data_IF_864573859379
#
_entry.id   IF_864573859379
#
_cell.length_a   1.000
_cell.length_b   1.000
_cell.length_c   1.000
_cell.angle_alpha   90.00
_cell.angle_beta   90.00
_cell.angle_gamma   90.00
#
_symmetry.space_group_name_H-M   'P 1'
#
loop_
_entity.id
_entity.type
_entity.pdbx_description
1 polymer ?
#
# COMPACT_ATOMS: atom_id res chain seq x y z
N UNK A 1 19.52 -3.01 5.13
CA UNK A 1 19.66 -3.47 3.80
C UNK A 1 19.28 -2.85 2.97
N UNK A 2 18.67 -2.99 1.36
CA UNK A 2 18.57 -2.28 0.19
C UNK A 2 17.34 -3.23 0.07
N UNK A 3 16.26 -2.70 0.20
CA UNK A 3 15.07 -3.81 -0.35
C UNK A 3 15.02 -3.53 -1.56
N UNK A 4 14.59 -4.66 -2.48
CA UNK A 4 14.39 -4.50 -4.09
C UNK A 4 13.41 -5.58 -4.49
N UNK A 5 12.53 -5.67 -5.74
CA UNK A 5 12.21 -6.48 -6.27
C UNK A 5 13.37 -6.89 -7.94
N UNK A 6 13.46 -7.71 -8.15
CA UNK A 6 14.22 -8.34 -9.20
C UNK A 6 13.25 -9.29 -9.97
N UNK A 7 13.10 -9.14 -11.15
CA UNK A 7 12.25 -9.72 -12.24
C UNK A 7 13.53 -10.46 -13.50
N UNK A 8 14.01 -11.75 -13.24
CA UNK A 8 14.48 -12.40 -14.07
C UNK A 8 14.33 -13.13 -15.27
N UNK A 9 13.74 -13.07 -16.60
CA UNK A 9 13.95 -13.41 -17.64
C UNK A 9 12.36 -13.96 -17.73
N UNK A 10 11.43 -13.42 -16.96
CA UNK A 10 10.00 -13.54 -16.66
C UNK A 10 9.48 -13.82 -17.51
N UNK A 11 8.55 -14.97 -18.47
CA UNK A 11 7.73 -14.94 -19.34
C UNK A 11 5.94 -15.28 -18.60
N UNK A 12 5.19 -14.56 -19.09
CA UNK A 12 3.68 -14.68 -18.91
C UNK A 12 2.74 -14.96 -19.96
N UNK A 13 1.87 -15.34 -19.99
CA UNK A 13 0.19 -15.52 -20.94
C UNK A 13 -0.43 -15.46 -19.77
N UNK A 14 -1.73 -15.25 -20.00
CA UNK A 14 -3.37 -16.05 -19.20
C UNK A 14 -3.79 -17.29 -20.31
N UNK A 15 -4.17 -17.39 -19.24
CA UNK A 15 -5.26 -18.86 -19.27
C UNK A 15 -5.74 -18.50 -21.06
N UNK A 16 -4.89 -19.23 -22.25
CA UNK A 16 -5.89 -19.62 -23.92
C UNK A 16 -5.44 -18.07 -24.34
N UNK A 17 -4.86 -17.54 -23.65
CA UNK A 17 -4.55 -15.85 -24.48
C UNK A 17 -3.14 -15.67 -24.98
N UNK A 18 -2.48 -15.02 -25.71
CA UNK A 18 -1.20 -14.41 -26.27
C UNK A 18 -0.19 -14.37 -25.26
N UNK A 19 1.20 -14.96 -25.32
CA UNK A 19 1.75 -14.10 -24.40
C UNK A 19 2.06 -12.97 -24.24
N UNK A 20 1.63 -12.46 -22.59
CA UNK A 20 1.92 -11.02 -22.29
C UNK A 20 3.12 -10.69 -22.23
N UNK A 21 4.16 -11.28 -21.37
CA UNK A 21 5.03 -10.84 -21.03
C UNK A 21 6.12 -11.88 -21.63
N UNK A 22 7.34 -11.57 -21.92
CA UNK A 22 8.51 -12.85 -22.67
C UNK A 22 9.76 -12.12 -22.53
N UNK A 23 10.48 -12.59 -21.60
CA UNK A 23 11.60 -12.65 -20.87
C UNK A 23 12.06 -11.36 -20.79
N UNK A 24 11.21 -10.60 -19.43
CA UNK A 24 10.97 -9.21 -18.86
C UNK A 24 12.03 -9.36 -17.93
N UNK A 25 13.03 -8.43 -17.49
CA UNK A 25 14.30 -8.38 -16.21
C UNK A 25 13.99 -7.10 -16.16
N UNK A 26 13.73 -7.38 -14.84
CA UNK A 26 14.08 -5.65 -14.30
C UNK A 26 14.50 -5.58 -13.13
N UNK A 27 15.35 -4.99 -12.21
CA UNK A 27 14.97 -4.41 -11.02
C UNK A 27 14.68 -3.12 -10.55
N UNK A 28 13.69 -2.92 -9.42
CA UNK A 28 12.85 -1.96 -8.83
C UNK A 28 14.02 -1.89 -7.21
N UNK A 29 14.65 -0.90 -7.54
CA UNK A 29 15.44 -0.48 -6.18
C UNK A 29 15.20 0.78 -5.66
N UNK A 30 14.99 1.46 -6.48
CA UNK A 30 14.78 3.10 -6.60
C UNK A 30 14.15 3.52 -5.38
N UNK A 31 14.10 4.76 -4.62
CA UNK A 31 12.92 5.12 -3.61
C UNK A 31 11.26 5.60 -4.05
N UNK A 32 11.19 5.69 -4.94
CA UNK A 32 9.73 5.71 -5.84
C UNK A 32 10.19 5.29 -7.15
N UNK A 33 9.85 4.35 -8.00
CA UNK A 33 9.34 4.02 -9.32
C UNK A 33 8.05 4.10 -9.46
N UNK A 34 7.81 5.06 -10.48
CA UNK A 34 6.68 5.10 -11.18
C UNK A 34 6.35 3.91 -12.40
N UNK A 35 5.05 3.55 -12.47
CA UNK A 35 5.39 2.29 -13.53
C UNK A 35 3.72 2.90 -14.88
N UNK A 36 4.28 3.63 -15.92
CA UNK A 36 3.57 3.40 -16.45
C UNK A 36 2.83 2.82 -18.16
N UNK A 37 2.09 3.11 -18.69
CA UNK A 37 1.61 2.44 -19.84
C UNK A 37 0.45 2.17 -20.16
N UNK A 38 -0.16 1.76 -21.37
CA UNK A 38 -0.68 2.16 -22.06
C UNK A 38 -2.12 1.22 -20.92
N UNK A 39 -3.38 1.28 -21.18
CA UNK A 39 -4.57 0.48 -20.61
C UNK A 39 -4.37 -0.79 -21.33
N UNK A 40 -4.08 -2.01 -21.06
CA UNK A 40 -3.79 -3.33 -21.07
C UNK A 40 -2.19 -4.05 -21.53
N UNK A 41 -1.68 -2.92 -21.20
CA UNK A 41 -0.22 -3.42 -21.21
C UNK A 41 0.46 -4.73 -19.87
N UNK A 42 -0.36 -4.72 -19.30
CA UNK A 42 -0.15 -5.51 -18.11
C UNK A 42 0.34 -4.95 -17.08
N UNK A 43 0.19 -3.85 -16.81
CA UNK A 43 0.15 -3.49 -15.48
C UNK A 43 0.04 -4.24 -13.86
N UNK A 44 -0.73 -3.97 -14.04
CA UNK A 44 -1.34 -4.91 -12.72
C UNK A 44 -1.32 -6.44 -13.03
N UNK A 45 -1.03 -7.06 -13.99
CA UNK A 45 -0.81 -8.35 -14.20
C UNK A 45 0.68 -8.69 -13.08
N UNK A 46 1.71 -7.80 -13.87
CA UNK A 46 2.71 -6.97 -13.20
C UNK A 46 3.10 -7.32 -11.58
N UNK A 47 1.73 -6.40 -11.40
CA UNK A 47 2.05 -6.17 -10.06
C UNK A 47 1.72 -7.65 -9.07
N UNK A 48 0.76 -8.11 -9.84
CA UNK A 48 0.15 -9.63 -8.88
C UNK A 48 1.24 -10.74 -9.67
N UNK A 49 1.89 -10.66 -10.47
CA UNK A 49 2.89 -11.79 -10.39
C UNK A 49 3.73 -11.10 -9.28
N UNK A 50 4.41 -9.80 -8.88
CA UNK A 50 5.03 -9.64 -7.81
C UNK A 50 4.73 -9.35 -6.45
N UNK A 51 3.44 -9.85 -6.58
CA UNK A 51 2.59 -9.90 -5.01
C UNK A 51 2.65 -11.53 -4.65
N UNK A 52 2.80 -12.16 -6.13
CA UNK A 52 2.96 -13.91 -5.88
C UNK A 52 1.18 -14.19 -6.37
N UNK A 53 0.18 -13.40 -6.13
CA UNK A 53 -1.20 -13.87 -6.71
C UNK A 53 -1.07 -15.00 -8.23
N UNK A 54 -0.20 -14.37 -9.26
CA UNK A 54 0.30 -14.84 -10.26
C UNK A 54 1.85 -15.65 -10.42
N UNK A 55 1.86 -16.59 -11.03
CA UNK A 55 3.14 -17.37 -10.94
C UNK A 55 3.52 -17.43 -12.55
N UNK A 56 4.51 -16.93 -13.26
CA UNK A 56 5.15 -16.86 -14.55
C UNK A 56 5.37 -18.40 -15.15
N UNK A 57 4.95 -18.30 -16.02
CA UNK A 57 5.20 -19.39 -16.68
C UNK A 57 7.11 -19.59 -17.16
N UNK A 58 7.80 -18.97 -17.05
CA UNK A 58 9.42 -19.16 -16.70
C UNK A 58 9.59 -17.75 -16.30
N UNK A 59 11.29 -18.15 -15.98
CA UNK A 59 11.87 -16.81 -15.37
C UNK A 59 11.79 -17.09 -14.01
N UNK A 60 12.81 -16.21 -13.11
CA UNK A 60 12.34 -16.13 -11.57
C UNK A 60 12.36 -14.76 -10.66
N UNK A 61 11.76 -14.63 -9.95
CA UNK A 61 10.87 -13.04 -9.20
C UNK A 61 11.17 -13.41 -7.82
N UNK A 62 12.27 -12.19 -7.40
CA UNK A 62 12.96 -12.30 -6.14
C UNK A 62 12.20 -10.91 -5.54
N UNK A 63 11.18 -11.25 -4.54
CA UNK A 63 10.80 -10.08 -3.72
C UNK A 63 11.54 -9.76 -2.25
N UNK A 64 10.82 -8.85 -1.63
CA UNK A 64 11.17 -8.71 -0.30
C UNK A 64 9.96 -9.90 0.44
N UNK A 65 9.90 -10.18 1.90
CA UNK A 65 9.08 -10.95 2.47
C UNK A 65 7.18 -10.27 2.85
N UNK A 66 8.14 -8.93 3.04
CA UNK A 66 7.11 -8.01 4.08
C UNK A 66 6.61 -6.73 2.84
N UNK A 67 6.01 -7.14 1.74
CA UNK A 67 5.11 -5.93 1.39
C UNK A 67 3.89 -5.82 1.41
N UNK A 68 3.81 -4.62 1.43
CA UNK A 68 2.73 -3.85 1.31
C UNK A 68 2.15 -3.79 0.09
N UNK A 69 0.23 -3.92 -0.37
CA UNK A 69 -0.42 -3.14 -1.35
C UNK A 69 -1.37 -2.34 -1.15
N UNK A 70 -1.62 -1.49 -1.98
CA UNK A 70 -2.34 -0.42 -1.85
C UNK A 70 -3.58 -0.43 -3.03
N UNK A 71 -4.46 -0.89 -3.32
CA UNK A 71 -5.23 -1.27 -4.55
C UNK A 71 -5.87 -0.15 -5.52
N UNK A 72 -6.05 0.16 -6.42
CA UNK A 72 -6.43 1.09 -6.76
C UNK A 72 -8.29 1.21 -6.36
N UNK A 73 -8.77 0.12 -6.32
CA UNK A 73 -10.18 0.26 -5.48
C UNK A 73 -9.74 -0.23 -4.15
N UNK A 74 -9.84 0.79 -3.04
CA UNK A 74 -9.39 0.34 -2.00
C UNK A 74 -10.55 -0.55 -1.09
N UNK A 75 -11.49 -0.95 -2.19
CA UNK A 75 -12.50 -2.14 -1.59
C UNK A 75 -13.19 -2.14 -0.29
N UNK A 76 -13.69 -0.29 0.60
CA UNK A 76 -13.57 -0.24 1.37
C UNK A 76 -15.08 -0.35 1.74
N UNK A 77 -15.07 -1.51 2.31
CA UNK A 77 -16.62 -1.82 2.48
C UNK A 77 -16.63 -0.28 3.67
N UNK A 78 -18.37 -0.06 3.15
CA UNK A 78 -18.71 1.41 3.88
C UNK A 78 -19.04 1.15 4.88
N UNK A 79 -19.07 0.26 5.99
CA UNK A 79 -19.01 -0.15 7.35
C UNK A 79 -17.70 0.02 8.30
N UNK A 80 -16.62 -0.40 7.14
CA UNK A 80 -15.26 -0.53 7.63
C UNK A 80 -14.60 0.59 8.39
N UNK A 81 -14.48 0.22 9.81
CA UNK A 81 -13.84 1.33 10.76
C UNK A 81 -12.33 1.67 10.21
N UNK A 82 -11.91 2.41 10.75
CA UNK A 82 -10.49 2.69 10.81
C UNK A 82 -9.64 2.06 11.80
N UNK A 83 -9.74 1.07 12.58
CA UNK A 83 -9.65 -0.08 13.65
C UNK A 83 -9.45 -1.21 12.23
N UNK A 84 -10.56 -1.56 11.91
CA UNK A 84 -10.50 -2.87 10.71
C UNK A 84 -9.12 -2.50 9.78
N UNK A 85 -9.35 -0.78 9.03
CA UNK A 85 -8.28 -0.69 8.24
C UNK A 85 -6.97 -0.88 8.66
N UNK A 86 -6.67 -0.20 9.73
CA UNK A 86 -5.54 -1.31 10.41
C UNK A 86 -5.19 -2.55 10.96
N UNK A 87 -6.15 -3.18 10.86
CA UNK A 87 -5.88 -4.55 11.36
C UNK A 87 -5.54 -4.57 12.79
N UNK A 88 -5.69 -3.55 13.14
CA UNK A 88 -6.07 -3.46 14.80
C UNK A 88 -7.65 -3.98 15.75
N UNK A 89 -8.61 -3.99 15.43
CA UNK A 89 -9.67 -3.88 16.10
C UNK A 89 -9.98 -5.05 16.91
N UNK A 90 -9.35 -6.53 16.65
CA UNK A 90 -9.29 -7.62 17.50
C UNK A 90 -8.43 -7.21 19.17
N UNK A 91 -7.24 -6.57 19.01
CA UNK A 91 -6.41 -6.02 19.52
C UNK A 91 -7.65 -4.96 20.64
N UNK A 92 -7.76 -4.22 19.95
CA UNK A 92 -8.60 -2.96 20.83
C UNK A 92 -9.83 -3.55 21.39
N UNK A 93 -10.02 -4.50 20.65
CA UNK A 93 -11.65 -4.86 21.65
C UNK A 93 -10.72 -5.71 23.36
N UNK A 94 -9.71 -6.32 22.71
CA UNK A 94 -9.15 -7.56 23.95
C UNK A 94 -8.84 -6.34 25.37
N UNK A 95 -8.09 -5.25 24.61
CA UNK A 95 -7.38 -4.19 25.70
C UNK A 95 -8.64 -3.43 26.52
N UNK A 96 -9.67 -3.24 25.78
CA UNK A 96 -11.07 -2.52 26.41
C UNK A 96 -12.05 -3.60 27.18
N UNK A 97 -11.73 -4.87 26.91
CA UNK A 97 -12.44 -6.03 27.59
C UNK A 97 -11.75 -6.34 28.98
N UNK A 98 -10.28 -6.15 28.87
CA UNK A 98 -9.27 -6.07 30.33
C UNK A 98 -9.19 -4.81 30.93
N UNK A 99 -9.44 -3.91 30.67
CA UNK A 99 -9.39 -2.62 31.06
C UNK A 99 -11.47 -2.54 31.64
N UNK A 100 -11.93 -3.21 31.34
CA UNK A 100 -13.31 -3.62 31.69
C UNK A 100 -13.05 -4.54 32.90
N UNK A 101 -12.48 -5.45 33.26
CA UNK A 101 -12.30 -6.34 34.53
C UNK A 101 -12.72 -7.50 33.85
N UNK A 102 -12.63 -8.00 32.61
CA UNK A 102 -12.12 -9.36 31.86
C UNK A 102 -10.77 -9.97 32.08
N UNK A 103 -10.46 -11.13 32.80
CA UNK A 103 -9.26 -11.49 32.71
C UNK A 103 -9.29 -13.18 32.50
N UNK A 104 -8.86 -13.28 30.80
CA UNK A 104 -8.85 -14.77 30.41
C UNK A 104 -7.83 -14.69 29.41
N UNK A 105 -6.62 -15.85 29.48
CA UNK A 105 -5.90 -16.25 28.47
C UNK A 105 -6.17 -15.72 27.37
N UNK A 106 -7.15 -15.69 27.04
CA UNK A 106 -6.73 -15.59 25.03
C UNK A 106 -7.33 -14.31 25.25
N UNK A 107 -8.18 -13.45 26.14
CA UNK A 107 -7.62 -12.16 25.35
C UNK A 107 -6.09 -11.61 25.63
N UNK A 108 -5.52 -11.94 26.44
CA UNK A 108 -3.85 -11.65 26.30
C UNK A 108 -3.19 -12.33 25.35
N UNK A 109 -3.26 -13.22 25.09
CA UNK A 109 -3.13 -14.04 24.18
C UNK A 109 -3.43 -13.23 22.77
N UNK A 110 -4.30 -12.85 22.22
CA UNK A 110 -4.65 -11.59 21.42
C UNK A 110 -3.93 -10.40 21.41
N UNK A 111 -4.02 -10.06 22.96
CA UNK A 111 -3.05 -8.20 22.88
C UNK A 111 -1.59 -8.83 22.97
N UNK A 112 -0.94 -9.96 23.23
CA UNK A 112 0.38 -10.56 22.83
C UNK A 112 1.54 -8.82 23.37
N UNK A 113 2.57 -8.52 22.43
CA UNK A 113 3.04 -7.89 23.36
C UNK A 113 2.69 -6.13 22.77
N UNK A 114 1.31 -6.23 22.18
CA UNK A 114 0.67 -5.00 21.45
C UNK A 114 0.11 -4.03 22.28
N UNK A 115 0.16 -3.80 23.60
CA UNK A 115 -0.39 -3.23 24.23
C UNK A 115 0.00 -1.37 24.21
N UNK A 116 0.19 -1.14 23.18
CA UNK A 116 0.89 0.46 22.96
C UNK A 116 0.05 0.34 21.48
N UNK A 117 -0.63 -0.25 20.76
CA UNK A 117 -1.18 -0.05 19.34
C UNK A 117 -2.03 0.55 19.14
N UNK A 118 -2.62 1.58 19.83
CA UNK A 118 -3.23 2.92 19.32
C UNK A 118 -2.50 3.89 20.14
N UNK A 119 -1.46 4.12 20.15
CA UNK A 119 -0.77 5.45 20.56
C UNK A 119 0.36 5.35 19.30
N UNK A 120 1.28 3.88 18.94
CA UNK A 120 1.88 3.50 17.76
C UNK A 120 1.13 3.46 16.90
N UNK A 121 -0.07 3.10 16.36
CA UNK A 121 -1.22 3.34 15.46
C UNK A 121 -1.48 5.07 14.94
N UNK A 122 -1.65 5.10 16.31
CA UNK A 122 -1.78 6.70 16.16
C UNK A 122 -0.83 7.50 15.44
N UNK A 123 0.47 7.33 15.80
CA UNK A 123 1.63 7.96 15.59
C UNK A 123 1.94 7.61 14.13
N UNK A 124 1.50 6.74 13.62
CA UNK A 124 2.01 6.48 12.39
C UNK A 124 0.98 7.01 11.12
N UNK A 125 -0.23 7.30 11.46
CA UNK A 125 -1.05 7.81 11.06
C UNK A 125 -1.15 9.25 10.96
N UNK A 126 -0.26 9.49 11.75
CA UNK A 126 -0.33 11.19 11.71
C UNK A 126 1.33 11.20 11.54
N UNK A 127 1.81 10.69 11.54
CA UNK A 127 3.29 10.89 10.41
C UNK A 127 3.28 11.04 9.15
N UNK A 128 2.05 9.88 8.87
CA UNK A 128 1.50 10.12 7.06
C UNK A 128 1.08 11.21 6.44
N UNK A 129 0.24 11.66 7.12
CA UNK A 129 -0.39 12.73 7.06
C UNK A 129 -2.10 12.64 7.21
N UNK A 130 -2.42 11.79 8.28
CA UNK A 130 -3.75 11.59 7.99
C UNK A 130 -4.11 12.85 9.89
N UNK A 131 -4.59 13.80 8.87
CA UNK A 131 -4.96 14.28 9.72
C UNK A 131 -5.91 14.87 10.93
N UNK A 132 -6.91 13.72 11.18
CA UNK A 132 -7.86 13.38 12.07
C UNK A 132 -6.72 13.00 13.35
N UNK A 133 -6.16 11.93 12.99
CA UNK A 133 -5.21 11.56 14.01
C UNK A 133 -4.27 12.21 14.64
N UNK A 134 -3.67 13.27 13.24
CA UNK A 134 -2.80 14.63 14.30
C UNK A 134 -3.82 15.42 15.05
N UNK A 135 -4.50 15.23 15.52
CA UNK A 135 -5.93 16.55 15.92
C UNK A 135 -6.37 16.05 17.07
N UNK A 136 -6.53 14.38 17.29
CA UNK A 136 -7.16 13.89 18.23
C UNK A 136 -6.54 14.09 19.77
N UNK A 137 -7.01 14.50 20.81
CA UNK A 137 -6.72 14.41 21.91
C UNK A 137 -5.97 13.04 22.24
N UNK A 138 -4.68 12.94 22.64
CA UNK A 138 -3.95 11.96 22.97
C UNK A 138 -4.08 11.17 24.26
N UNK A 139 -4.14 12.01 25.06
CA UNK A 139 -4.50 12.18 26.87
C UNK A 139 -6.00 11.72 27.08
N UNK A 140 -6.72 11.67 26.10
CA UNK A 140 -7.77 11.31 26.23
C UNK A 140 -8.15 9.80 25.46
N UNK A 141 -8.02 8.63 25.84
CA UNK A 141 -8.60 7.09 25.87
C UNK A 141 -9.71 7.37 24.66
N UNK A 142 -10.72 7.91 25.73
CA UNK A 142 -12.42 8.00 24.65
C UNK A 142 -12.43 8.83 23.66
N UNK A 143 -11.05 9.74 23.26
CA UNK A 143 -11.25 10.50 21.78
C UNK A 143 -10.74 9.22 20.58
N UNK A 144 -9.65 8.76 21.21
CA UNK A 144 -8.55 7.68 20.30
C UNK A 144 -9.80 7.20 19.58
N UNK A 145 -10.57 6.23 20.99
CA UNK A 145 -11.37 4.89 20.54
C UNK A 145 -12.42 5.46 19.10
N UNK A 146 -12.76 6.66 19.90
CA UNK A 146 -13.65 7.18 19.00
C UNK A 146 -13.50 7.51 17.34
N UNK A 147 -12.22 7.84 17.07
CA UNK A 147 -11.07 8.12 15.78
C UNK A 147 -11.37 6.37 15.49
N UNK A 148 -10.84 5.54 16.25
CA UNK A 148 -10.74 3.90 16.01
C UNK A 148 -12.05 3.51 15.00
N UNK A 149 -13.17 3.86 15.64
CA UNK A 149 -14.15 3.60 15.63
C UNK A 149 -14.89 4.31 14.43
N UNK A 150 -14.08 4.87 13.96
CA UNK A 150 -15.12 5.76 13.02
C UNK A 150 -15.24 4.90 11.81
N UNK A 151 -16.23 5.25 10.82
CA UNK A 151 -16.70 4.38 9.91
C UNK A 151 -15.20 5.47 8.55
N UNK A 152 -14.67 4.47 7.64
CA UNK A 152 -14.11 4.89 6.67
C UNK A 152 -14.44 5.73 5.44
N UNK A 153 -15.89 5.88 5.92
CA UNK A 153 -17.32 6.32 4.41
C UNK A 153 -17.25 7.87 5.88
N UNK A 154 -16.90 8.11 6.73
CA UNK A 154 -17.09 9.19 7.29
C UNK A 154 -15.75 10.19 7.09
N UNK A 155 -14.82 9.81 6.20
CA UNK A 155 -13.97 10.68 5.65
C UNK A 155 -14.11 10.93 4.22
N UNK A 156 -13.17 11.84 4.12
CA UNK A 156 -13.05 12.74 2.79
C UNK A 156 -12.43 10.95 1.94
N UNK A 157 -12.49 11.30 0.96
CA UNK A 157 -12.00 10.53 -0.13
C UNK A 157 -10.02 10.60 -0.21
N UNK A 158 -10.32 11.70 -0.15
CA UNK A 158 -8.60 11.99 0.60
C UNK A 158 -7.87 11.60 1.84
N UNK A 159 -8.76 11.41 2.72
CA UNK A 159 -8.00 11.14 3.94
C UNK A 159 -8.41 9.76 4.04
N UNK A 160 -9.37 9.05 3.56
CA UNK A 160 -9.09 7.71 3.10
C UNK A 160 -7.77 7.04 2.21
N UNK A 161 -7.58 7.43 1.73
CA UNK A 161 -6.58 7.33 1.03
C UNK A 161 -5.22 7.22 1.67
N UNK A 162 -4.78 8.23 1.99
CA UNK A 162 -3.66 8.94 3.21
C UNK A 162 -3.89 7.77 4.44
N UNK A 163 -5.27 7.58 5.08
CA UNK A 163 -5.20 6.66 6.12
C UNK A 163 -5.11 5.10 5.70
N UNK A 164 -5.43 4.78 4.56
CA UNK A 164 -5.08 3.33 3.72
C UNK A 164 -3.67 3.41 3.88
N UNK A 165 -3.17 4.38 2.96
CA UNK A 165 -1.29 4.32 2.94
C UNK A 165 -0.65 4.09 4.31
N UNK A 166 -1.21 4.86 5.09
CA UNK A 166 -0.51 5.02 6.40
C UNK A 166 -0.64 3.24 7.28
N UNK A 167 -2.08 3.08 7.11
CA UNK A 167 -2.55 1.35 7.81
C UNK A 167 -1.55 0.72 7.02
N UNK A 168 -1.02 0.91 6.26
CA UNK A 168 0.48 -0.52 5.46
C UNK A 168 1.85 -0.14 5.87
N UNK A 169 2.04 1.44 6.64
CA UNK A 169 3.02 1.31 6.96
C UNK A 169 2.98 0.56 8.95
N UNK A 170 2.22 0.69 9.74
CA UNK A 170 2.08 -0.33 10.45
C UNK A 170 2.58 -1.66 10.40
N UNK A 171 2.57 -2.15 9.51
CA UNK A 171 3.19 -3.76 9.39
C UNK A 171 4.88 -3.53 9.49
N UNK A 172 5.31 -2.57 9.12
CA UNK A 172 6.66 -2.49 8.83
C UNK A 172 7.12 -2.89 7.54
N UNK A 173 6.64 -2.40 6.44
CA UNK A 173 6.77 -2.85 5.04
C UNK A 173 8.03 -2.73 4.51
N UNK A 174 8.69 -3.97 4.17
CA UNK A 174 10.48 -3.75 3.20
C UNK A 174 10.25 -2.99 1.85
N UNK A 175 8.79 -3.27 0.69
CA UNK A 175 8.35 -2.36 -0.11
C UNK A 175 6.68 -2.48 -0.44
N UNK A 176 6.64 -1.43 -1.00
CA UNK A 176 5.37 -1.29 -1.16
C UNK A 176 4.75 -1.22 -2.60
N UNK A 177 3.56 -1.22 -2.72
CA UNK A 177 3.08 -1.17 -4.29
C UNK A 177 2.17 -0.47 -4.07
N UNK A 178 1.61 0.47 -4.93
CA UNK A 178 0.40 1.25 -5.00
C UNK A 178 0.04 1.61 -6.51
N UNK A 179 -1.62 1.13 -6.74
CA UNK A 179 -2.30 0.85 -7.82
C UNK A 179 -3.09 2.21 -7.78
N UNK A 180 -3.04 3.23 -8.58
CA UNK A 180 -3.67 4.56 -8.85
C UNK A 180 -3.77 5.08 -8.28
N UNK A 181 -2.78 5.92 -7.15
CA UNK A 181 -2.94 6.35 -5.77
C UNK A 181 -3.78 7.66 -5.83
N UNK A 182 -3.91 8.39 -6.75
CA UNK A 182 -4.17 9.49 -7.13
C UNK A 182 -5.23 9.99 -7.64
N UNK A 183 -6.10 8.81 -7.97
CA UNK A 183 -7.43 8.69 -8.85
C UNK A 183 -8.62 9.18 -7.39
N UNK A 184 -9.65 10.08 -8.41
CA UNK A 184 -10.34 10.88 -7.71
C UNK A 184 -9.75 11.86 -6.51
N UNK A 185 -8.77 11.90 -6.35
CA UNK A 185 -8.66 12.97 -5.39
C UNK A 185 -8.39 14.56 -5.90
N UNK A 186 -8.66 15.77 -5.24
CA UNK A 186 -8.33 17.15 -5.14
C UNK A 186 -6.95 17.53 -4.94
N UNK A 187 -6.59 18.46 -5.44
CA UNK A 187 -5.21 18.68 -5.67
C UNK A 187 -4.89 19.05 -4.00
N UNK A 188 -5.39 19.01 -2.81
CA UNK A 188 -4.90 19.57 -1.51
C UNK A 188 -4.56 18.21 -0.74
N UNK A 189 -5.84 17.05 -1.12
CA UNK A 189 -5.30 15.90 -1.20
C UNK A 189 -4.20 15.35 -1.60
N UNK A 190 -4.11 15.11 -2.94
CA UNK A 190 -2.66 14.94 -3.65
C UNK A 190 -1.48 15.35 -3.44
N UNK A 191 -1.58 16.60 -2.67
CA UNK A 191 -0.60 17.20 -2.49
C UNK A 191 0.17 16.52 -1.11
N UNK A 192 -0.87 16.49 -0.28
CA UNK A 192 -0.63 15.32 1.63
C UNK A 192 0.11 13.47 0.96
N UNK A 193 -0.96 13.42 -0.49
CA UNK A 193 -0.31 11.53 -0.27
C UNK A 193 1.21 12.05 -1.32
N UNK A 194 1.63 12.90 -1.89
CA UNK A 194 2.99 13.32 -2.44
C UNK A 194 4.10 13.12 -1.41
N UNK A 195 3.83 14.20 0.00
CA UNK A 195 4.55 14.74 1.18
C UNK A 195 4.55 12.96 1.84
N UNK A 196 3.56 12.30 2.10
CA UNK A 196 3.41 11.02 2.62
C UNK A 196 4.29 9.98 1.86
N UNK A 197 4.14 9.89 0.08
CA UNK A 197 5.09 8.94 -0.58
C UNK A 197 6.58 9.50 -0.36
N UNK A 198 6.71 10.94 -0.81
CA UNK A 198 8.41 11.20 0.06
C UNK A 198 8.82 10.66 0.99
N UNK A 199 8.03 10.54 2.08
CA UNK A 199 8.09 10.14 3.86
C UNK A 199 8.21 8.50 3.58
N UNK A 200 8.23 7.67 3.08
CA UNK A 200 8.47 6.98 2.78
C UNK A 200 9.37 6.17 3.57
N UNK A 201 9.77 4.89 4.33
CA UNK A 201 11.05 4.68 4.37
C UNK A 201 11.74 3.59 3.92
N UNK A 202 10.94 2.82 2.77
CA UNK A 202 11.22 1.72 1.81
C UNK A 202 10.60 2.34 0.53
N UNK A 203 11.20 1.52 -0.68
CA UNK A 203 11.26 1.53 -1.91
C UNK A 203 9.41 1.85 -2.13
N UNK A 204 8.86 1.94 -3.03
CA UNK A 204 7.80 2.19 -3.81
C UNK A 204 7.74 1.82 -4.96
N UNK A 205 7.17 0.74 -5.21
CA UNK A 205 6.10 0.80 -7.31
C UNK A 205 5.16 1.62 -7.28
N UNK A 206 4.76 2.45 -8.20
CA UNK A 206 3.48 2.96 -7.92
C UNK A 206 2.99 3.20 -9.45
N UNK A 207 1.89 2.45 -9.76
CA UNK A 207 1.26 2.81 -10.86
C UNK A 207 0.51 4.40 -11.04
N UNK A 208 0.45 5.03 -11.88
CA UNK A 208 -0.14 6.32 -11.85
C UNK A 208 -0.03 7.30 -13.27
N UNK A 209 -0.78 7.25 -13.99
CA UNK A 209 -1.15 8.42 -14.83
C UNK A 209 -1.12 9.80 -14.73
N UNK A 210 -0.77 10.04 -13.36
CA UNK A 210 -1.00 11.55 -12.55
C UNK A 210 0.99 12.01 -13.10
N UNK A 211 0.92 13.08 -14.21
CA UNK A 211 1.83 13.78 -14.08
C UNK A 211 3.01 14.15 -12.98
N UNK A 212 1.89 14.67 -12.01
CA UNK A 212 2.39 15.66 -11.22
C UNK A 212 2.97 15.03 -10.18
N UNK A 213 3.01 13.99 -9.88
CA UNK A 213 3.27 12.15 -9.15
C UNK A 213 4.42 12.07 -10.02
N UNK A 214 4.75 11.81 -11.02
CA UNK A 214 5.35 11.19 -12.29
C UNK A 214 6.46 12.26 -12.11
N UNK A 215 6.90 13.21 -12.08
CA UNK A 215 8.04 14.36 -12.18
C UNK A 215 8.20 14.14 -10.34
N UNK A 216 8.01 13.64 -9.42
CA UNK A 216 8.77 13.38 -8.08
C UNK A 216 9.28 11.76 -7.77
N UNK A 217 8.88 11.27 -9.10
CA UNK A 217 9.53 9.59 -8.91
C UNK A 217 10.73 9.87 -9.10
N UNK A 218 12.09 9.10 -8.70
CA UNK A 218 13.46 8.46 -9.07
C UNK A 218 13.60 7.98 -10.17
N UNK A 219 12.53 7.17 -10.49
CA UNK A 219 12.56 6.70 -11.78
C UNK A 219 11.28 5.92 -12.38
N UNK A 220 11.13 5.92 -13.73
CA UNK A 220 10.02 5.67 -14.79
C UNK A 220 10.49 4.18 -15.39
N UNK A 221 9.43 2.97 -14.94
CA UNK A 221 9.00 2.18 -15.60
C UNK A 221 8.32 2.35 -16.77
N UNK A 222 8.20 2.43 -17.86
CA UNK A 222 7.41 2.32 -19.00
C UNK A 222 7.34 0.77 -19.45
N UNK A 223 5.86 0.42 -19.59
CA UNK A 223 5.40 -1.03 -19.85
C UNK A 223 4.46 -0.92 -21.06
N UNK A 224 5.25 -1.17 -22.30
CA UNK A 224 4.94 -0.82 -23.74
C UNK A 224 4.40 -2.59 -24.48
N UNK A 225 3.49 -2.18 -24.87
CA UNK A 225 2.74 -3.55 -26.12
C UNK A 225 3.63 -3.72 -27.12
N UNK A 226 4.37 -4.22 -28.52
CA UNK A 226 4.66 -4.32 -29.22
C UNK A 226 3.53 -4.49 -30.24
N UNK A 227 3.42 -4.58 -31.35
CA UNK A 227 2.75 -4.84 -32.60
C UNK A 227 1.94 -6.06 -32.26
N UNK A 228 2.45 -7.25 -31.74
CA UNK A 228 2.32 -8.53 -31.72
C UNK A 228 1.37 -8.65 -30.24
N UNK A 229 1.67 -7.50 -29.07
CA UNK A 229 0.77 -7.38 -27.90
C UNK A 229 1.53 -8.24 -26.73
N UNK A 230 3.04 -8.14 -27.25
CA UNK A 230 3.85 -8.33 -26.18
C UNK A 230 4.85 -7.29 -25.08
N UNK A 231 4.46 -7.35 -24.08
CA UNK A 231 5.19 -6.38 -23.80
C UNK A 231 6.56 -6.46 -22.88
N UNK A 232 7.01 -5.04 -23.49
CA UNK A 232 8.69 -5.39 -22.44
C UNK A 232 7.92 -3.76 -21.77
N UNK A 233 9.66 -3.68 -21.09
CA UNK A 233 9.58 -2.63 -19.52
C UNK A 233 10.96 -2.28 -20.13
N UNK A 234 10.92 -0.69 -19.68
CA UNK A 234 12.01 0.43 -19.98
C UNK A 234 12.09 0.83 -18.82
N UNK A 235 13.34 0.95 -18.40
CA UNK A 235 13.56 2.17 -17.04
C UNK A 235 14.44 3.41 -17.52
N UNK A 236 14.35 4.69 -17.15
CA UNK A 236 14.44 6.07 -17.10
C UNK A 236 14.51 6.21 -15.71
N UNK A 237 15.83 6.78 -15.86
CA UNK A 237 16.51 7.70 -14.35
C UNK A 237 15.48 9.09 -15.09
N UNK A 238 15.24 9.77 -13.61
CA UNK A 238 13.86 10.85 -13.83
C UNK A 238 15.29 11.92 -13.02
#
# INVERSE_FOLDING_TARGET
MSFHITLDHISYAHPSEPPLFVDLSAVFSAPLTGLIGDNGCGKTTLMRLILGDLTPDSGSLAAPERMAYLPQDLGLDREQTLAELCGISEILRALQAVESGEYSPELYDTIGYNWDVEERTLAALATYGFTPAALVDRDNPQAVRALFARSMHSFSGGEAVIAALASLMVSDPEFILLDEPTNNLDSAAKAQLFTALEALPCPALIISHDRDLLERVNVIAELHADRQGVSHLRLFEG
#
